data_IF_813753659281
#
_entry.id   IF_813753659281
#
_cell.length_a   1.000
_cell.length_b   1.000
_cell.length_c   1.000
_cell.angle_alpha   90.00
_cell.angle_beta   90.00
_cell.angle_gamma   90.00
#
_symmetry.space_group_name_H-M   'P 1'
#
loop_
_entity.id
_entity.type
_entity.pdbx_description
1 polymer ?
#
# COMPACT_ATOMS: atom_id res chain seq x y z
N UNK A 1 13.79 11.35 28.62
CA UNK A 1 13.95 10.88 27.28
C UNK A 1 12.52 10.52 26.92
N UNK A 2 11.41 10.81 27.91
CA UNK A 2 9.97 10.08 27.62
C UNK A 2 8.97 10.86 26.80
N UNK A 3 9.43 12.18 26.66
CA UNK A 3 8.29 12.78 25.92
C UNK A 3 8.44 12.57 24.41
N UNK A 4 9.41 12.87 23.87
CA UNK A 4 9.64 12.94 22.54
C UNK A 4 8.24 11.38 21.63
N UNK A 5 9.14 10.74 22.31
CA UNK A 5 8.53 8.88 21.74
C UNK A 5 6.65 9.30 21.75
N UNK A 6 6.21 9.82 22.65
CA UNK A 6 4.90 10.03 22.46
C UNK A 6 4.41 10.71 21.74
N UNK A 7 4.90 11.83 21.10
CA UNK A 7 4.42 13.10 20.45
C UNK A 7 4.50 12.40 18.90
N UNK A 8 5.61 11.48 18.61
CA UNK A 8 5.31 10.63 17.56
C UNK A 8 4.66 9.44 17.36
N UNK A 9 4.00 9.10 18.23
CA UNK A 9 3.12 8.20 18.06
C UNK A 9 1.90 8.24 17.87
N UNK A 10 1.68 9.78 19.06
CA UNK A 10 0.27 10.49 18.66
C UNK A 10 0.25 11.17 17.41
N UNK A 11 0.92 11.77 16.76
CA UNK A 11 1.32 12.34 15.07
C UNK A 11 1.41 11.20 14.12
N UNK A 12 1.55 10.02 14.22
CA UNK A 12 1.62 9.05 13.51
C UNK A 12 0.23 8.49 13.74
N UNK A 13 -0.49 7.59 14.48
CA UNK A 13 -1.57 7.73 14.82
C UNK A 13 -2.81 8.73 14.49
N UNK A 14 -2.72 9.94 15.00
CA UNK A 14 -3.48 11.07 15.06
C UNK A 14 -3.48 11.15 13.30
N UNK A 15 -2.52 11.76 12.52
CA UNK A 15 -2.39 11.53 11.29
C UNK A 15 -3.13 10.63 10.05
N UNK A 16 -3.31 9.56 10.56
CA UNK A 16 -3.78 8.08 10.05
C UNK A 16 -5.52 8.15 10.42
N UNK A 17 -5.49 9.00 11.29
CA UNK A 17 -7.08 9.00 12.31
C UNK A 17 -7.99 9.57 11.68
N UNK A 18 -7.48 11.17 11.12
CA UNK A 18 -8.14 12.19 11.18
C UNK A 18 -8.19 13.18 9.67
N UNK A 19 -8.56 12.38 8.43
CA UNK A 19 -9.40 13.47 7.81
C UNK A 19 -9.56 12.35 6.07
N UNK A 20 -9.99 11.40 5.90
CA UNK A 20 -10.66 11.24 4.87
C UNK A 20 -11.76 11.04 5.07
N UNK A 21 -12.86 12.08 4.99
CA UNK A 21 -13.92 12.25 4.88
C UNK A 21 -14.94 10.92 4.01
N UNK A 22 -15.99 10.36 4.48
CA UNK A 22 -16.40 9.52 3.63
C UNK A 22 -16.81 9.67 1.99
N UNK A 23 -16.84 10.95 1.86
CA UNK A 23 -16.56 11.95 1.05
C UNK A 23 -15.59 11.01 -0.48
N UNK A 24 -14.31 12.08 0.65
CA UNK A 24 -13.29 11.79 -0.32
C UNK A 24 -12.86 9.92 -0.87
N UNK A 25 -13.19 9.47 0.65
CA UNK A 25 -13.33 8.09 0.34
C UNK A 25 -13.73 7.53 -0.86
N UNK A 26 -15.05 7.81 -1.32
CA UNK A 26 -16.02 7.42 -2.46
C UNK A 26 -15.01 7.90 -3.21
N UNK A 27 -14.79 9.26 -3.89
CA UNK A 27 -13.76 9.78 -4.83
C UNK A 27 -12.52 9.50 -5.25
N UNK A 28 -12.05 8.66 -4.01
CA UNK A 28 -10.85 7.85 -4.38
C UNK A 28 -11.23 6.18 -4.92
N UNK A 29 -12.18 5.70 -4.50
CA UNK A 29 -12.81 4.60 -4.83
C UNK A 29 -13.21 4.49 -6.27
N UNK A 30 -13.92 5.44 -7.00
CA UNK A 30 -14.75 5.74 -7.84
C UNK A 30 -13.87 5.15 -9.25
N UNK A 31 -12.73 5.71 -9.12
CA UNK A 31 -12.11 5.83 -10.28
C UNK A 31 -11.37 4.70 -10.73
N UNK A 32 -11.00 3.61 -9.83
CA UNK A 32 -10.75 2.23 -9.82
C UNK A 32 -11.74 1.46 -10.02
N UNK A 33 -12.82 1.56 -9.57
CA UNK A 33 -14.02 1.02 -9.62
C UNK A 33 -14.37 1.02 -11.04
N UNK A 34 -14.37 2.27 -11.70
CA UNK A 34 -15.14 2.92 -13.03
C UNK A 34 -14.30 2.14 -14.09
N UNK A 35 -12.63 2.22 -13.80
CA UNK A 35 -11.52 1.24 -14.51
C UNK A 35 -11.97 -0.19 -14.50
N UNK A 36 -12.35 -0.76 -13.71
CA UNK A 36 -12.89 -2.13 -13.81
C UNK A 36 -13.25 -2.26 -14.31
N UNK A 37 -14.45 -1.58 -14.16
CA UNK A 37 -16.33 -2.02 -14.97
C UNK A 37 -15.94 -1.80 -16.00
N UNK A 38 -15.25 -0.87 -17.04
CA UNK A 38 -14.86 -0.28 -18.33
C UNK A 38 -14.25 -1.50 -18.99
N UNK A 39 -12.62 -1.99 -18.66
CA UNK A 39 -12.02 -3.14 -18.57
C UNK A 39 -13.11 -4.14 -19.24
N UNK A 40 -13.46 -4.68 -17.69
CA UNK A 40 -14.59 -5.83 -18.08
C UNK A 40 -15.23 -5.82 -19.34
N UNK A 41 -16.02 -4.95 -19.50
CA UNK A 41 -17.03 -4.36 -20.58
C UNK A 41 -16.14 -4.60 -21.87
N UNK A 42 -14.85 -4.70 -22.11
CA UNK A 42 -14.18 -4.32 -22.93
C UNK A 42 -13.30 -5.91 -23.75
N UNK A 43 -13.10 -6.83 -22.69
CA UNK A 43 -12.68 -7.79 -22.42
C UNK A 43 -13.51 -9.19 -22.72
N UNK A 44 -13.46 -9.57 -24.26
CA UNK A 44 -13.95 -10.63 -25.03
C UNK A 44 -13.76 -12.18 -24.02
N UNK A 45 -13.06 -12.41 -23.18
CA UNK A 45 -13.08 -13.32 -22.42
C UNK A 45 -13.10 -13.39 -21.22
N UNK A 46 -14.14 -13.18 -20.52
CA UNK A 46 -15.15 -12.52 -19.23
C UNK A 46 -14.55 -13.27 -17.92
N UNK A 47 -13.90 -13.33 -17.05
CA UNK A 47 -13.43 -13.66 -15.60
C UNK A 47 -15.05 -13.33 -14.95
N UNK A 48 -15.44 -14.35 -13.97
CA UNK A 48 -16.49 -14.28 -13.04
C UNK A 48 -16.17 -12.69 -12.51
N UNK A 49 -17.11 -11.69 -12.69
CA UNK A 49 -17.17 -10.58 -11.50
C UNK A 49 -16.37 -10.45 -10.15
N UNK A 50 -16.76 -11.32 -9.57
CA UNK A 50 -16.73 -11.89 -8.47
C UNK A 50 -15.11 -12.09 -8.20
N UNK A 51 -14.47 -12.70 -9.28
CA UNK A 51 -13.10 -12.73 -9.26
C UNK A 51 -12.34 -11.92 -9.18
N UNK A 52 -13.20 -10.25 -10.49
CA UNK A 52 -12.27 -9.16 -10.56
C UNK A 52 -12.40 -8.56 -8.83
N UNK A 53 -13.45 -8.90 -8.13
CA UNK A 53 -13.96 -7.96 -7.36
C UNK A 53 -12.89 -8.88 -5.57
N UNK A 54 -12.58 -10.44 -6.05
CA UNK A 54 -11.72 -10.67 -5.21
C UNK A 54 -10.46 -10.26 -5.62
N UNK A 55 -9.62 -10.13 -6.85
CA UNK A 55 -8.43 -9.93 -7.07
C UNK A 55 -8.20 -7.96 -6.71
N UNK A 56 -9.36 -7.30 -6.45
CA UNK A 56 -8.99 -5.94 -5.99
C UNK A 56 -9.50 -5.83 -4.65
N UNK A 57 -10.26 -6.50 -3.92
CA UNK A 57 -9.85 -7.02 -3.04
C UNK A 57 -8.29 -7.12 -1.90
N UNK A 58 -8.22 -8.21 -2.57
CA UNK A 58 -6.60 -9.03 -2.00
C UNK A 58 -5.44 -7.34 -2.44
N UNK A 59 -5.54 -6.99 -3.56
CA UNK A 59 -4.75 -6.29 -4.23
C UNK A 59 -4.77 -5.33 -3.02
N UNK A 60 -6.23 -4.16 -2.30
CA UNK A 60 -6.49 -3.29 -1.54
C UNK A 60 -5.83 -3.83 -0.39
N UNK A 61 -5.74 -4.47 0.17
CA UNK A 61 -5.12 -5.33 1.29
C UNK A 61 -3.95 -5.37 1.31
N UNK A 62 -3.47 -6.18 0.13
CA UNK A 62 -1.84 -6.41 -0.12
C UNK A 62 -1.08 -4.96 -0.05
N UNK A 63 -1.91 -3.81 -0.59
CA UNK A 63 -1.46 -2.23 -0.33
C UNK A 63 -0.83 -1.68 0.77
N UNK A 64 -2.45 -2.09 1.83
CA UNK A 64 -2.51 -1.49 3.25
C UNK A 64 -1.60 -2.59 3.76
N UNK A 65 -0.98 -3.59 3.81
CA UNK A 65 0.19 -4.36 4.06
C UNK A 65 1.54 -3.52 4.03
N UNK A 66 1.60 -3.37 2.18
CA UNK A 66 2.51 -2.68 2.05
C UNK A 66 3.28 -1.30 2.45
N UNK A 67 2.09 -0.39 2.84
CA UNK A 67 2.07 0.62 3.76
C UNK A 67 2.28 0.72 5.38
N UNK A 68 1.99 -0.46 5.61
CA UNK A 68 2.58 -0.81 7.31
C UNK A 68 3.82 -1.36 7.37
N UNK A 69 4.02 -1.99 5.97
CA UNK A 69 5.70 -2.66 6.16
C UNK A 69 6.80 -1.61 6.22
N UNK A 70 6.41 -0.88 5.38
CA UNK A 70 7.07 0.94 5.06
C UNK A 70 7.44 0.79 5.97
N UNK A 71 5.95 1.73 6.86
CA UNK A 71 6.39 2.67 7.96
C UNK A 71 6.82 2.07 9.80
N UNK A 72 6.64 0.57 9.02
CA UNK A 72 7.68 -0.24 10.59
C UNK A 72 9.22 -0.49 9.92
N UNK A 73 9.33 -0.37 8.78
CA UNK A 73 10.94 -0.38 8.07
C UNK A 73 11.79 1.34 8.27
N UNK A 74 10.70 2.28 7.86
CA UNK A 74 11.44 3.66 8.32
C UNK A 74 11.51 3.51 9.55
N UNK A 75 10.99 2.86 10.41
CA UNK A 75 11.05 3.18 12.01
C UNK A 75 11.98 2.45 12.46
N UNK A 76 12.38 1.46 11.96
CA UNK A 76 13.54 0.13 12.06
C UNK A 76 14.45 1.24 11.69
N UNK A 77 14.71 1.48 10.64
CA UNK A 77 16.40 1.99 9.88
C UNK A 77 16.96 3.01 10.48
N UNK A 78 15.37 4.35 10.97
CA UNK A 78 15.84 5.35 11.61
C UNK A 78 16.28 4.82 12.80
N UNK A 79 16.22 3.86 13.66
CA UNK A 79 16.54 3.71 15.17
C UNK A 79 17.73 3.30 14.60
N UNK A 80 18.08 2.42 13.91
CA UNK A 80 19.50 1.50 13.78
C UNK A 80 20.55 2.46 12.95
N UNK A 81 20.31 3.19 11.94
CA UNK A 81 21.44 3.70 11.28
C UNK A 81 21.08 5.42 10.93
N UNK A 82 20.35 5.66 11.31
CA UNK A 82 19.93 7.23 11.38
C UNK A 82 19.62 7.77 9.81
N UNK A 83 18.55 6.73 9.24
CA UNK A 83 17.80 6.61 8.06
C UNK A 83 17.94 8.26 7.52
N UNK A 84 16.95 9.06 8.21
CA UNK A 84 16.71 10.43 8.18
C UNK A 84 18.15 11.63 7.57
N UNK A 85 19.37 11.03 7.50
CA UNK A 85 20.70 11.98 7.28
C UNK A 85 20.69 11.11 5.70
N UNK A 86 20.14 10.42 5.05
CA UNK A 86 20.06 9.36 4.06
C UNK A 86 19.81 10.14 3.59
N UNK A 87 18.21 10.05 3.59
CA UNK A 87 16.49 10.29 2.61
C UNK A 87 16.72 12.22 2.44
N UNK A 88 17.64 12.75 2.98
CA UNK A 88 18.00 14.19 2.94
C UNK A 88 18.37 14.93 1.30
N UNK A 89 18.84 13.44 0.86
CA UNK A 89 19.41 14.06 -0.75
C UNK A 89 18.73 13.41 -1.62
N UNK A 90 18.37 13.51 -2.64
CA UNK A 90 17.06 13.28 -3.94
C UNK A 90 17.58 11.67 -4.22
N UNK A 91 19.12 11.59 -4.25
CA UNK A 91 19.65 9.80 -4.26
C UNK A 91 19.18 9.20 -3.67
N UNK A 92 18.83 9.70 -1.71
CA UNK A 92 18.60 8.72 -1.12
C UNK A 92 17.41 8.51 -1.12
N UNK A 93 16.29 9.73 -1.71
CA UNK A 93 14.70 9.60 -1.64
C UNK A 93 14.24 8.65 -3.13
N UNK A 94 15.08 8.54 -4.16
CA UNK A 94 14.77 7.66 -5.15
C UNK A 94 15.75 6.12 -4.36
N UNK A 95 16.39 6.12 -3.69
CA UNK A 95 16.94 4.39 -3.25
C UNK A 95 15.90 4.05 -2.19
N UNK A 96 15.10 4.79 -1.47
CA UNK A 96 14.07 4.44 -1.15
C UNK A 96 12.82 4.21 -1.79
N UNK A 97 12.69 5.02 -2.62
CA UNK A 97 11.67 4.32 -3.60
C UNK A 97 11.76 3.41 -4.55
N UNK A 98 12.96 3.10 -4.73
CA UNK A 98 13.60 1.50 -5.43
C UNK A 98 13.59 0.50 -4.95
N UNK A 99 14.04 0.87 -3.55
CA UNK A 99 14.99 -0.40 -2.21
C UNK A 99 13.69 -0.54 -1.89
N UNK A 100 12.67 0.30 -0.92
CA UNK A 100 11.80 0.03 0.37
C UNK A 100 10.01 0.27 -0.43
N UNK A 101 10.04 1.04 -1.20
CA UNK A 101 8.16 1.28 -1.88
C UNK A 101 8.51 0.20 -3.25
N UNK A 102 9.48 0.00 -3.95
CA UNK A 102 9.20 -0.63 -5.30
C UNK A 102 9.30 -2.41 -4.75
N UNK A 103 10.08 -2.24 -3.87
CA UNK A 103 10.40 -3.70 -3.75
C UNK A 103 8.73 -4.26 -3.06
N UNK A 104 8.96 -3.82 -1.98
CA UNK A 104 7.96 -3.74 -1.31
C UNK A 104 6.47 -4.02 -1.64
N UNK A 105 5.92 -2.79 -2.63
CA UNK A 105 5.02 -2.91 -3.42
C UNK A 105 5.05 -4.10 -4.31
N UNK A 106 5.50 -4.46 -5.40
CA UNK A 106 5.83 -5.39 -5.92
C UNK A 106 5.65 -6.34 -5.89
N UNK A 107 6.69 -7.07 -4.49
CA UNK A 107 6.22 -8.20 -3.64
C UNK A 107 5.34 -8.61 -3.10
N UNK A 108 4.98 -7.47 -2.58
CA UNK A 108 3.17 -7.65 -2.03
C UNK A 108 2.26 -8.15 -3.13
N UNK A 109 2.62 -7.17 -4.38
CA UNK A 109 1.51 -7.42 -5.67
C UNK A 109 1.73 -9.15 -6.30
N UNK A 110 3.30 -9.23 -5.62
CA UNK A 110 3.44 -10.77 -5.96
C UNK A 110 2.54 -11.93 -5.42
N UNK A 111 3.16 -11.54 -4.26
CA UNK A 111 2.41 -12.34 -3.16
C UNK A 111 0.81 -12.78 -3.41
N UNK A 112 0.19 -11.43 -2.96
CA UNK A 112 -0.91 -11.41 -3.73
C UNK A 112 -1.62 -12.65 -4.94
N UNK A 113 -1.11 -12.36 -6.07
CA UNK A 113 -0.85 -13.20 -7.27
C UNK A 113 -0.99 -14.71 -7.03
N UNK A 114 0.50 -14.56 -6.14
CA UNK A 114 0.65 -16.49 -5.76
C UNK A 114 -0.45 -16.98 -4.57
N UNK A 115 -1.23 -16.08 -4.09
CA UNK A 115 -1.77 -16.34 -3.35
C UNK A 115 -3.38 -17.16 -3.63
N UNK A 116 -3.97 -15.65 -4.89
CA UNK A 116 -4.79 -16.00 -6.24
C UNK A 116 -4.73 -16.97 -6.64
N UNK A 117 -3.52 -17.55 -7.44
CA UNK A 117 -3.73 -18.23 -7.96
C UNK A 117 -3.59 -19.69 -6.87
N UNK A 118 -3.06 -20.24 -6.06
CA UNK A 118 -3.21 -21.00 -4.99
C UNK A 118 -4.77 -21.50 -4.36
N UNK A 119 -5.71 -20.07 -4.87
CA UNK A 119 -6.95 -20.54 -4.14
C UNK A 119 -7.63 -20.58 -4.87
N UNK A 120 -7.32 -20.55 -6.41
CA UNK A 120 -8.22 -21.23 -7.27
C UNK A 120 -7.80 -21.94 -8.43
N UNK A 121 -6.60 -22.39 -8.36
CA UNK A 121 -6.00 -23.57 -8.71
C UNK A 121 -6.25 -24.89 -7.59
N UNK A 122 -7.22 -24.42 -7.03
CA UNK A 122 -7.58 -25.91 -5.53
C UNK A 122 -9.14 -25.72 -5.89
#
# INVERSE_FOLDING_TARGET
>A
MAGAKRQWQEVGINNFDFRLSTFDFFWAVIPPLLLLTYYYRRVLAQPPLLHLLVCFGVGAVSGLVALGLEFGFEYLANRLVNWDRITRSLAGIALRQVVEVGAIEEGCKLGAMVLFQFIIAR
#
